data_IF_195428746111
#
_entry.id   IF_195428746111
#
_cell.length_a   1.000
_cell.length_b   1.000
_cell.length_c   1.000
_cell.angle_alpha   90.00
_cell.angle_beta   90.00
_cell.angle_gamma   90.00
#
_symmetry.space_group_name_H-M   'P 1'
#
loop_
_entity.id
_entity.type
_entity.pdbx_description
1 polymer ?
#
# COMPACT_ATOMS: atom_id res chain seq x y z
N UNK A 1 17.83 24.31 27.34
CA UNK A 1 19.17 23.94 27.47
C UNK A 1 19.04 23.27 27.89
N UNK A 2 19.29 21.45 28.05
CA UNK A 2 19.36 20.61 29.06
C UNK A 2 20.08 19.46 27.87
N UNK A 3 21.16 19.22 28.00
CA UNK A 3 21.61 18.16 26.84
C UNK A 3 21.48 17.03 28.05
N UNK A 4 20.72 16.13 27.69
CA UNK A 4 20.80 14.66 28.37
C UNK A 4 21.16 13.06 27.21
N UNK A 5 22.39 13.26 26.42
CA UNK A 5 22.37 12.12 25.65
C UNK A 5 22.82 11.42 26.79
N UNK A 6 22.30 10.25 27.06
CA UNK A 6 22.82 8.94 27.61
C UNK A 6 22.67 7.59 27.05
N UNK A 7 23.75 7.25 26.29
CA UNK A 7 23.97 5.85 25.78
C UNK A 7 23.05 4.79 25.77
N UNK A 8 22.58 4.54 24.43
CA UNK A 8 22.10 3.27 24.03
C UNK A 8 23.11 2.28 24.04
N UNK A 9 23.19 1.73 25.20
CA UNK A 9 23.79 -0.06 24.94
C UNK A 9 23.00 -0.65 26.04
N UNK A 10 22.32 -1.09 25.04
CA UNK A 10 21.30 -2.48 26.15
C UNK A 10 21.39 -3.77 24.35
N UNK A 11 22.01 -4.51 25.05
CA UNK A 11 22.42 -5.85 23.93
C UNK A 11 21.02 -6.05 23.76
N UNK A 12 20.99 -6.10 22.48
CA UNK A 12 19.32 -6.41 21.74
C UNK A 12 19.24 -8.05 21.54
N UNK A 13 18.92 -9.29 22.68
CA UNK A 13 18.70 -10.31 22.51
C UNK A 13 18.04 -10.32 20.88
N UNK A 14 18.66 -11.06 20.36
CA UNK A 14 17.75 -11.38 18.64
C UNK A 14 16.64 -12.42 19.13
N UNK A 15 15.67 -12.30 19.27
CA UNK A 15 14.24 -12.74 19.28
C UNK A 15 14.13 -13.01 18.09
N UNK A 16 13.87 -14.53 17.78
CA UNK A 16 13.65 -15.04 16.40
C UNK A 16 12.61 -14.47 15.64
N UNK A 17 13.08 -13.46 15.02
CA UNK A 17 12.40 -12.68 13.65
C UNK A 17 11.58 -13.32 13.25
N UNK A 18 10.10 -13.56 13.25
CA UNK A 18 9.40 -14.16 13.20
C UNK A 18 9.05 -12.83 11.48
N UNK A 19 9.58 -13.49 10.52
CA UNK A 19 9.47 -12.06 9.82
C UNK A 19 7.96 -12.24 9.13
N UNK A 20 7.03 -11.09 9.20
CA UNK A 20 6.06 -10.68 9.16
C UNK A 20 6.02 -10.19 7.97
N UNK A 21 5.57 -10.86 6.86
CA UNK A 21 5.71 -10.44 5.64
C UNK A 21 4.35 -9.50 5.13
N UNK A 22 3.84 -8.44 4.67
CA UNK A 22 2.77 -7.73 4.35
C UNK A 22 2.74 -7.36 3.04
N UNK A 23 1.66 -7.19 2.67
CA UNK A 23 1.04 -6.54 1.20
C UNK A 23 0.45 -5.47 1.19
N UNK A 24 0.82 -4.23 0.72
CA UNK A 24 -0.19 -3.70 0.15
C UNK A 24 -1.42 -3.50 -0.33
N UNK A 25 -2.58 -2.91 0.23
CA UNK A 25 -4.03 -3.07 -0.36
C UNK A 25 -4.48 -1.73 -0.73
N UNK A 26 -4.33 -1.01 -0.15
CA UNK A 26 -4.38 0.25 -0.46
C UNK A 26 -3.66 1.59 -0.10
N UNK A 27 -3.69 2.47 -1.38
CA UNK A 27 -2.91 3.87 -0.82
C UNK A 27 -3.87 4.79 -1.19
N UNK A 28 -3.88 5.96 -0.21
CA UNK A 28 -4.80 7.27 0.03
C UNK A 28 -3.72 8.22 -0.73
N UNK A 29 -4.40 8.63 -1.51
CA UNK A 29 -3.53 10.12 -2.14
C UNK A 29 -4.33 11.41 -2.00
N UNK A 30 -3.94 12.26 -0.92
CA UNK A 30 -4.54 13.49 -0.87
C UNK A 30 -4.06 14.66 -1.72
N UNK A 31 -4.75 15.63 -2.74
CA UNK A 31 -4.52 16.66 -3.63
C UNK A 31 -4.82 17.93 -2.97
N UNK A 32 -4.49 18.36 -2.48
CA UNK A 32 -4.87 19.80 -1.92
C UNK A 32 -3.64 20.70 -0.87
N UNK A 33 -4.49 21.36 -0.32
CA UNK A 33 -3.76 22.61 0.65
C UNK A 33 -4.24 21.85 1.97
N UNK A 34 -3.29 22.17 3.12
CA UNK A 34 -3.76 21.84 4.54
C UNK A 34 -5.08 22.63 4.82
N UNK A 35 -5.95 21.86 5.50
CA UNK A 35 -7.71 22.74 5.57
C UNK A 35 -8.51 22.56 4.24
N UNK A 36 -8.00 21.89 3.11
CA UNK A 36 -8.77 21.69 1.88
C UNK A 36 -8.53 20.78 0.95
N UNK A 37 -9.16 20.00 0.39
CA UNK A 37 -8.21 19.23 -1.00
C UNK A 37 -9.37 17.81 -1.25
N UNK A 38 -8.66 17.09 -1.95
CA UNK A 38 -9.55 16.13 -2.40
C UNK A 38 -8.68 14.76 -2.31
N UNK A 39 -9.17 13.31 -1.75
CA UNK A 39 -8.79 12.41 -0.86
C UNK A 39 -9.11 11.06 -2.82
N UNK A 40 -8.19 10.57 -2.97
CA UNK A 40 -8.65 9.62 -3.78
C UNK A 40 -7.83 8.57 -3.27
N UNK A 41 -8.55 7.12 -3.84
CA UNK A 41 -8.02 6.02 -2.98
C UNK A 41 -7.75 4.84 -4.45
N UNK A 42 -6.65 4.73 -4.03
CA UNK A 42 -5.83 3.29 -5.20
C UNK A 42 -6.48 1.73 -4.24
N UNK A 43 -7.30 0.92 -4.59
CA UNK A 43 -7.12 -0.51 -3.85
C UNK A 43 -7.15 -1.26 -4.76
N UNK A 44 -6.51 -2.23 -4.28
CA UNK A 44 -6.18 -3.72 -4.65
C UNK A 44 -7.20 -4.66 -5.22
N UNK A 45 -7.59 -5.47 -5.73
CA UNK A 45 -8.90 -6.38 -6.16
C UNK A 45 -8.15 -7.75 -6.41
N UNK A 46 -8.34 -8.64 -5.92
CA UNK A 46 -8.13 -10.08 -6.46
C UNK A 46 -8.36 -10.23 -7.83
N UNK A 47 -7.46 -10.30 -8.83
CA UNK A 47 -7.48 -10.79 -9.97
C UNK A 47 -8.99 -11.95 -10.37
N UNK A 48 -9.31 -13.02 -9.41
CA UNK A 48 -10.24 -13.84 -9.63
C UNK A 48 -11.70 -13.27 -9.62
N UNK A 49 -11.67 -11.90 -9.08
CA UNK A 49 -12.84 -11.45 -8.63
C UNK A 49 -13.35 -10.23 -10.01
N UNK A 50 -12.06 -10.04 -10.96
CA UNK A 50 -11.66 -9.03 -12.16
C UNK A 50 -12.90 -9.46 -13.12
N UNK A 51 -14.05 -9.05 -13.70
CA UNK A 51 -14.92 -9.25 -14.54
C UNK A 51 -14.15 -9.63 -15.94
N UNK A 52 -12.93 -8.88 -16.12
CA UNK A 52 -12.52 -8.29 -17.14
C UNK A 52 -10.83 -9.09 -17.44
N UNK A 53 -10.62 -9.38 -18.18
CA UNK A 53 -9.72 -10.60 -18.57
C UNK A 53 -8.62 -9.36 -18.89
N UNK A 54 -7.37 -9.68 -18.01
CA UNK A 54 -5.55 -9.01 -18.29
C UNK A 54 -5.23 -9.32 -19.44
N UNK A 55 -5.18 -8.61 -20.30
CA UNK A 55 -4.56 -9.50 -21.62
C UNK A 55 -2.96 -8.97 -21.35
N UNK A 56 -2.09 -10.11 -21.04
CA UNK A 56 -0.69 -10.21 -20.86
C UNK A 56 -0.55 -11.34 -19.57
N UNK A 57 -0.11 -11.94 -20.03
CA UNK A 57 0.98 -12.91 -19.40
C UNK A 57 0.32 -13.80 -18.06
N UNK A 58 0.10 -15.27 -18.28
CA UNK A 58 0.73 -16.08 -17.18
C UNK A 58 -0.18 -15.72 -15.92
N UNK A 59 -1.06 -16.28 -15.87
CA UNK A 59 -2.28 -16.56 -14.74
C UNK A 59 -1.33 -17.40 -13.37
N UNK A 60 -1.12 -16.37 -12.57
CA UNK A 60 -1.10 -16.63 -11.24
C UNK A 60 -2.51 -16.25 -10.67
N UNK A 61 -3.10 -17.33 -10.07
CA UNK A 61 -4.35 -17.41 -9.37
C UNK A 61 -4.21 -16.26 -8.06
N UNK A 62 -3.29 -15.93 -7.91
CA UNK A 62 -3.01 -14.66 -6.61
C UNK A 62 -2.54 -13.02 -7.32
N UNK A 63 -2.60 -13.36 -8.17
CA UNK A 63 -2.22 -12.07 -9.06
C UNK A 63 -3.84 -10.94 -8.64
N UNK A 64 -2.87 -9.50 -8.32
CA UNK A 64 -3.74 -8.31 -8.16
C UNK A 64 -4.07 -7.36 -8.95
N UNK A 65 -5.56 -7.14 -9.13
CA UNK A 65 -5.45 -5.48 -10.07
C UNK A 65 -5.47 -4.46 -9.09
N UNK A 66 -5.21 -3.19 -9.81
CA UNK A 66 -5.12 -2.08 -9.18
C UNK A 66 -6.63 -1.10 -9.95
N UNK A 67 -7.23 -0.19 -8.98
CA UNK A 67 -8.04 0.85 -9.21
C UNK A 67 -7.70 2.07 -8.88
N UNK A 68 -7.56 3.36 -9.47
CA UNK A 68 -8.00 4.73 -9.02
C UNK A 68 -9.25 4.81 -8.39
N UNK A 69 -9.97 5.71 -7.52
CA UNK A 69 -11.58 5.70 -6.89
C UNK A 69 -11.52 6.87 -6.47
N UNK A 70 -11.96 7.80 -7.28
CA UNK A 70 -12.21 9.18 -6.73
C UNK A 70 -13.87 9.75 -6.95
N UNK A 71 -14.36 9.63 -6.00
CA UNK A 71 -16.01 9.33 -5.62
C UNK A 71 -16.66 8.46 -6.16
N UNK A 72 -17.37 8.76 -7.27
CA UNK A 72 -18.03 7.90 -8.25
C UNK A 72 -17.37 7.77 -9.36
N UNK A 73 -16.00 7.81 -9.30
CA UNK A 73 -15.09 7.50 -10.85
C UNK A 73 -14.51 6.63 -10.50
N UNK A 74 -14.61 5.41 -11.24
CA UNK A 74 -13.81 4.32 -10.67
C UNK A 74 -12.99 3.54 -12.55
N UNK A 75 -11.63 3.56 -12.02
CA UNK A 75 -10.57 3.68 -13.35
C UNK A 75 -9.78 2.01 -12.80
N UNK A 76 -9.24 1.43 -13.89
CA UNK A 76 -8.33 0.38 -13.64
C UNK A 76 -7.39 1.29 -13.82
N UNK A 77 -5.38 1.20 -12.78
CA UNK A 77 -4.69 1.54 -12.96
C UNK A 77 -4.00 0.31 -12.88
N UNK A 78 -2.65 0.66 -13.50
CA UNK A 78 -1.16 -0.23 -13.32
C UNK A 78 -0.53 0.05 -12.06
N UNK A 79 0.35 -1.03 -11.36
CA UNK A 79 0.62 -0.80 -9.99
C UNK A 79 2.05 0.27 -10.53
N UNK A 80 2.61 0.07 -11.46
CA UNK A 80 3.40 1.34 -11.65
C UNK A 80 2.61 2.78 -11.06
N UNK A 81 1.73 3.12 -11.30
CA UNK A 81 0.56 4.24 -11.22
C UNK A 81 0.50 4.28 -9.49
N UNK A 82 0.39 3.37 -9.07
CA UNK A 82 -0.17 3.00 -7.51
C UNK A 82 1.12 3.46 -6.88
N UNK A 83 2.53 2.80 -7.26
CA UNK A 83 3.82 2.73 -6.47
C UNK A 83 4.12 4.42 -6.31
N UNK A 84 4.19 5.39 -7.39
CA UNK A 84 4.28 6.84 -7.95
C UNK A 84 3.47 7.76 -7.30
N UNK A 85 2.24 7.40 -6.30
CA UNK A 85 1.25 8.03 -5.54
C UNK A 85 1.82 9.03 -4.62
N UNK A 86 1.42 9.93 -4.38
CA UNK A 86 1.78 10.90 -3.19
C UNK A 86 1.28 10.57 -1.85
N UNK A 87 1.50 9.08 -1.03
CA UNK A 87 1.13 8.69 -0.31
C UNK A 87 0.58 9.46 0.81
N UNK A 88 -0.58 9.90 1.59
CA UNK A 88 -1.27 9.87 2.39
C UNK A 88 -1.61 9.32 3.58
N UNK A 89 -1.83 8.09 3.34
CA UNK A 89 -2.09 6.88 4.17
C UNK A 89 -1.71 5.84 3.46
N UNK A 90 -1.43 4.62 3.99
CA UNK A 90 -0.73 3.16 3.17
C UNK A 90 -1.77 2.31 4.42
N UNK A 91 -2.27 1.52 3.47
CA UNK A 91 -2.81 0.26 4.15
C UNK A 91 -2.40 -1.16 3.91
N UNK A 92 -1.81 -2.02 4.36
CA UNK A 92 -1.26 -3.21 4.05
C UNK A 92 -2.04 -4.58 5.22
N UNK A 93 -2.26 -5.65 4.39
CA UNK A 93 -2.35 -6.51 5.17
C UNK A 93 -1.43 -7.58 5.13
N UNK A 94 -1.81 -8.54 6.12
CA UNK A 94 -0.57 -9.61 6.93
C UNK A 94 -0.58 -10.70 5.85
N UNK A 95 0.77 -10.80 5.50
CA UNK A 95 0.75 -11.55 4.14
C UNK A 95 1.42 -12.89 4.90
N UNK A 96 0.84 -14.26 4.98
CA UNK A 96 0.85 -15.47 5.19
C UNK A 96 1.42 -16.45 3.92
N UNK A 97 2.47 -16.04 4.06
CA UNK A 97 2.65 -17.12 2.62
C UNK A 97 2.83 -18.66 2.36
#
# INVERSE_FOLDING_TARGET
>A
MCAYLLQLTESCKVVPSNTCLYRLVAVVEHFGRAGSGHYTVYRSVRADLCEEPCEESEVDAAAWCWYSISDSEVCRVSEEDVLAAEASFLFFEKYEG
#
